data_IF_201734163532
#
_entry.id   IF_201734163532
#
_cell.length_a   1.000
_cell.length_b   1.000
_cell.length_c   1.000
_cell.angle_alpha   90.00
_cell.angle_beta   90.00
_cell.angle_gamma   90.00
#
_symmetry.space_group_name_H-M   'P 1'
#
loop_
_entity.id
_entity.type
_entity.pdbx_description
1 polymer ?
#
# COMPACT_ATOMS: atom_id res chain seq x y z
N UNK A 1 19.78 1.67 14.78
CA UNK A 1 18.75 1.34 13.96
C UNK A 1 18.03 1.73 15.30
N UNK A 2 17.32 2.37 15.76
CA UNK A 2 16.47 2.07 16.87
C UNK A 2 15.16 1.28 17.19
N UNK A 3 15.38 0.40 17.48
CA UNK A 3 14.25 -0.71 18.10
C UNK A 3 12.96 0.66 18.30
N UNK A 4 12.59 1.50 18.01
CA UNK A 4 10.96 2.25 18.12
C UNK A 4 11.01 2.94 16.91
N UNK A 5 12.25 3.15 15.98
CA UNK A 5 12.19 3.06 14.45
C UNK A 5 11.41 2.26 13.84
N UNK A 6 12.13 1.02 14.12
CA UNK A 6 11.53 -0.10 13.68
C UNK A 6 10.10 -0.20 13.43
N UNK A 7 9.61 -0.45 14.88
CA UNK A 7 8.80 -0.77 15.13
C UNK A 7 7.70 0.14 14.66
N UNK A 8 8.05 1.50 14.13
CA UNK A 8 6.85 2.22 13.72
C UNK A 8 6.88 2.11 12.21
N UNK A 9 7.99 1.78 11.26
CA UNK A 9 7.94 1.58 10.16
C UNK A 9 7.33 0.01 9.68
N UNK A 10 7.36 -1.17 10.87
CA UNK A 10 6.36 -2.10 10.43
C UNK A 10 4.75 -2.00 10.88
N UNK A 11 4.25 -0.91 11.77
CA UNK A 11 3.20 -0.71 11.90
C UNK A 11 2.79 0.30 10.30
N UNK A 12 3.41 0.94 10.05
CA UNK A 12 3.41 1.88 8.60
C UNK A 12 2.74 1.17 7.22
N UNK A 13 3.97 0.31 7.52
CA UNK A 13 4.10 -0.82 6.34
C UNK A 13 2.29 -1.48 6.18
N UNK A 14 2.11 -2.20 7.63
CA UNK A 14 0.83 -3.10 8.14
C UNK A 14 -0.26 -2.42 7.84
N UNK A 15 -0.59 -1.16 7.90
CA UNK A 15 -1.71 -0.56 7.54
C UNK A 15 -1.80 0.00 6.59
N UNK A 16 -0.64 0.40 5.62
CA UNK A 16 -0.31 0.89 4.07
C UNK A 16 -1.52 -0.60 3.14
N UNK A 17 -0.74 -2.09 3.85
CA UNK A 17 -1.40 -3.42 3.11
C UNK A 17 -2.70 -3.39 3.25
N UNK A 18 -3.57 -2.81 4.34
CA UNK A 18 -4.83 -3.36 4.58
C UNK A 18 -5.85 -2.11 3.69
N UNK A 19 -4.94 -1.40 4.31
CA UNK A 19 -5.26 0.13 3.22
C UNK A 19 -5.59 -0.30 1.65
N UNK A 20 -4.80 -0.87 1.20
CA UNK A 20 -4.61 -1.41 -0.38
C UNK A 20 -5.49 -2.44 -0.39
N UNK A 21 -5.60 -3.56 0.15
CA UNK A 21 -6.62 -4.32 0.61
C UNK A 21 -8.02 -3.81 0.58
N UNK A 22 -8.51 -2.84 1.27
CA UNK A 22 -9.91 -2.37 1.25
C UNK A 22 -9.90 -1.87 0.28
N UNK A 23 -9.28 -0.96 -0.63
CA UNK A 23 -8.75 -0.17 -1.76
C UNK A 23 -9.44 -1.20 -3.32
N UNK A 24 -9.15 -2.70 -2.86
CA UNK A 24 -9.11 -3.12 -3.80
C UNK A 24 -10.66 -3.95 -3.90
N UNK A 25 -11.41 -4.52 -2.81
CA UNK A 25 -12.54 -4.80 -2.04
C UNK A 25 -13.45 -4.16 -2.08
N UNK A 26 -13.55 -3.34 -1.32
CA UNK A 26 -14.33 -1.93 -0.80
C UNK A 26 -13.77 -0.62 -1.02
N UNK A 27 -14.11 -0.30 -2.11
CA UNK A 27 -13.31 1.25 -2.56
C UNK A 27 -14.99 1.50 -1.85
N UNK A 28 -14.60 2.85 -1.18
CA UNK A 28 -15.68 3.78 -0.69
C UNK A 28 -15.07 5.14 -0.95
N UNK A 29 -14.61 5.51 -1.43
CA UNK A 29 -14.05 6.88 -1.96
C UNK A 29 -13.24 7.47 -1.07
N UNK A 30 -13.30 7.33 -0.13
CA UNK A 30 -12.01 7.70 1.36
C UNK A 30 -10.67 8.46 0.50
N UNK A 31 -9.88 9.14 1.32
CA UNK A 31 -8.97 9.47 0.67
C UNK A 31 -7.69 8.71 0.47
N UNK A 32 -7.98 7.67 1.07
CA UNK A 32 -6.89 6.40 0.40
C UNK A 32 -7.08 5.69 -0.85
N UNK A 33 -8.51 5.51 -0.92
CA UNK A 33 -8.80 4.96 -2.23
C UNK A 33 -8.78 5.76 -3.43
N UNK A 34 -8.52 7.38 -3.07
CA UNK A 34 -8.36 8.37 -4.11
C UNK A 34 -6.63 8.16 -4.70
N UNK A 35 -6.07 8.34 -2.97
CA UNK A 35 -4.44 8.15 -3.20
C UNK A 35 -4.24 6.87 -4.16
N UNK A 36 -4.46 5.76 -4.40
CA UNK A 36 -4.12 4.69 -4.98
C UNK A 36 -4.80 4.90 -6.23
N UNK A 37 -5.90 5.40 -6.77
CA UNK A 37 -6.30 5.58 -7.58
C UNK A 37 -5.16 6.56 -8.41
N UNK A 38 -4.82 7.46 -7.66
CA UNK A 38 -3.43 8.49 -8.24
C UNK A 38 -2.59 7.74 -8.19
N UNK A 39 -2.05 7.19 -7.24
CA UNK A 39 -0.71 6.25 -7.96
C UNK A 39 -0.53 5.00 -9.18
N UNK A 40 -2.29 4.72 -9.38
CA UNK A 40 -2.21 3.82 -10.35
C UNK A 40 -2.07 4.74 -11.96
N UNK A 41 -2.20 5.85 -11.80
CA UNK A 41 -2.76 6.68 -12.75
C UNK A 41 -1.65 7.84 -12.77
N UNK A 42 -0.58 7.58 -12.12
CA UNK A 42 0.45 8.78 -12.00
C UNK A 42 1.38 8.42 -13.07
N UNK A 43 2.07 9.27 -13.66
CA UNK A 43 3.26 9.43 -14.45
C UNK A 43 4.60 9.43 -13.62
N UNK A 44 5.77 9.12 -14.00
CA UNK A 44 6.70 8.32 -13.37
C UNK A 44 7.14 10.07 -12.32
N UNK A 45 6.99 11.28 -12.72
CA UNK A 45 7.36 12.23 -12.17
C UNK A 45 6.62 12.42 -10.60
N UNK A 46 5.43 12.27 -11.47
CA UNK A 46 4.47 12.53 -9.70
C UNK A 46 4.28 10.93 -9.02
N UNK A 47 4.18 9.64 -10.09
CA UNK A 47 4.70 8.85 -8.91
C UNK A 47 5.60 8.91 -8.22
N UNK A 48 7.02 9.89 -8.25
CA UNK A 48 8.19 9.38 -7.32
C UNK A 48 8.01 10.79 -6.31
N UNK A 49 7.13 11.64 -6.71
CA UNK A 49 6.55 12.47 -5.33
C UNK A 49 5.46 12.32 -4.70
N UNK A 50 4.71 11.27 -5.30
CA UNK A 50 3.91 10.66 -4.13
C UNK A 50 4.47 9.61 -3.04
N UNK A 51 5.31 8.74 -4.02
CA UNK A 51 6.57 8.28 -3.12
C UNK A 51 6.85 8.86 -1.88
N UNK A 52 7.35 10.01 -2.14
CA UNK A 52 8.38 11.20 -0.79
C UNK A 52 7.12 11.13 -0.01
N UNK A 53 5.81 11.61 -0.58
CA UNK A 53 4.96 12.03 0.44
C UNK A 53 3.83 11.21 1.13
N UNK A 54 3.80 9.78 0.46
CA UNK A 54 3.32 8.86 1.63
C UNK A 54 4.17 7.49 1.36
N UNK A 55 5.09 6.97 1.80
CA UNK A 55 6.21 6.34 1.63
C UNK A 55 5.69 5.12 1.64
N UNK A 56 5.19 5.06 3.13
CA UNK A 56 4.49 3.46 3.24
C UNK A 56 3.50 2.89 2.13
N UNK A 57 2.73 3.94 0.95
CA UNK A 57 1.45 3.59 0.65
C UNK A 57 2.51 3.44 -0.86
N UNK A 58 3.23 4.10 -1.15
CA UNK A 58 4.41 3.70 -2.13
C UNK A 58 5.04 2.58 -2.23
N UNK A 59 5.71 2.21 -1.33
CA UNK A 59 6.64 1.24 -0.69
C UNK A 59 5.58 -0.21 -1.23
N UNK A 60 4.71 -0.28 -1.16
CA UNK A 60 3.41 -1.43 -0.59
C UNK A 60 2.68 -1.57 -2.64
N UNK A 61 2.23 -0.24 -2.50
CA UNK A 61 2.24 -0.37 -4.15
C UNK A 61 2.63 -0.76 -5.29
N UNK A 62 4.15 -0.04 -5.17
CA UNK A 62 5.06 -0.91 -6.31
C UNK A 62 5.48 -2.58 -5.55
N UNK A 63 5.30 -2.58 -4.96
CA UNK A 63 5.65 -4.22 -4.29
C UNK A 63 4.44 -4.86 -4.41
N UNK A 64 3.03 -4.69 -4.66
CA UNK A 64 2.15 -5.11 -5.08
C UNK A 64 1.57 -5.35 -6.45
N UNK A 65 1.94 -3.90 -7.00
CA UNK A 65 1.97 -3.92 -8.65
C UNK A 65 3.08 -5.02 -9.62
N UNK A 66 4.19 -4.85 -8.48
CA UNK A 66 5.66 -6.25 -9.21
C UNK A 66 4.58 -7.90 -8.42
N UNK A 67 4.22 -7.52 -7.88
CA UNK A 67 3.54 -9.01 -7.06
C UNK A 67 2.78 -9.71 -8.92
N UNK A 68 2.98 -10.81 -8.59
CA UNK A 68 2.39 -11.99 -10.16
C UNK A 68 0.92 -11.91 -9.71
N UNK A 69 0.74 -12.31 -9.05
CA UNK A 69 -0.63 -12.36 -7.94
C UNK A 69 -0.95 -11.42 -6.73
N UNK A 70 -2.46 -10.65 -6.58
CA UNK A 70 -2.50 -10.01 -6.05
C UNK A 70 -2.85 -10.80 -4.55
N UNK A 71 -3.51 -11.64 -4.83
CA UNK A 71 -4.38 -12.55 -3.32
C UNK A 71 -3.08 -13.07 -2.96
N UNK A 72 -1.64 -13.37 -3.14
CA UNK A 72 0.00 -14.20 -2.65
C UNK A 72 0.36 -13.15 -2.24
N UNK A 73 -0.04 -11.63 -2.89
CA UNK A 73 0.61 -10.53 -2.54
C UNK A 73 -0.14 -10.26 -0.72
N UNK A 74 -1.23 -10.32 -0.57
CA UNK A 74 -1.96 -9.78 0.72
C UNK A 74 -1.88 -11.03 1.33
N UNK A 75 -1.94 -12.57 0.89
CA UNK A 75 -1.67 -13.57 2.16
C UNK A 75 -0.38 -13.33 2.90
N UNK A 76 0.80 -13.45 2.06
CA UNK A 76 2.40 -13.27 2.81
C UNK A 76 2.53 -11.53 3.58
N UNK A 77 1.51 -11.04 3.47
CA UNK A 77 1.30 -9.59 4.17
C UNK A 77 0.09 -9.93 5.51
N UNK A 78 -0.36 -10.84 5.54
CA UNK A 78 -1.05 -11.65 6.61
C UNK A 78 -2.68 -11.10 5.92
N UNK A 79 -3.10 -11.23 5.13
CA UNK A 79 -4.66 -10.56 4.96
C UNK A 79 -4.80 -11.81 4.08
N UNK A 80 -5.67 -12.81 4.98
CA UNK A 80 -6.78 -13.99 4.15
C UNK A 80 -7.96 -13.55 3.55
N UNK A 81 -8.12 -13.77 2.62
CA UNK A 81 -9.68 -13.90 1.65
C UNK A 81 -10.10 -14.81 2.43
N UNK A 82 -11.52 -14.18 3.31
CA UNK A 82 -12.62 -15.08 3.92
C UNK A 82 -13.11 -14.20 5.37
N UNK A 83 -12.29 -13.85 5.71
CA UNK A 83 -12.66 -12.96 7.15
C UNK A 83 -13.54 -12.32 6.99
#
# INVERSE_FOLDING_TARGET
MDLQEEQRTRVGLTDAVQKLYSWQTNYTGCFTDLLYDLFLKADAENYRKLCDSYPFHGIIFAQWRSADCSDLFFEKNGIKKGE
#
